data_IF_206313322595
#
_entry.id   IF_206313322595
#
_cell.length_a   1.000
_cell.length_b   1.000
_cell.length_c   1.000
_cell.angle_alpha   90.00
_cell.angle_beta   90.00
_cell.angle_gamma   90.00
#
_symmetry.space_group_name_H-M   'P 1'
#
loop_
_entity.id
_entity.type
_entity.pdbx_description
1 polymer ?
#
# COMPACT_ATOMS: atom_id res chain seq x y z
N UNK A 1 -5.88 12.11 3.84
CA UNK A 1 -5.20 10.39 3.56
C UNK A 1 -4.10 10.85 2.80
N UNK A 2 -3.08 9.91 2.27
CA UNK A 2 -2.40 10.36 1.25
C UNK A 2 -2.09 9.19 0.35
N UNK A 3 -2.47 9.74 -1.16
CA UNK A 3 -2.27 9.09 -2.17
C UNK A 3 -1.18 8.44 -2.11
N UNK A 4 -0.66 6.80 -2.45
CA UNK A 4 0.43 6.15 -2.49
C UNK A 4 0.54 5.63 -4.15
N UNK A 5 1.45 6.13 -4.86
CA UNK A 5 1.57 5.62 -6.51
C UNK A 5 2.55 4.35 -5.90
N UNK A 6 2.50 3.04 -6.51
CA UNK A 6 3.65 2.08 -7.05
C UNK A 6 3.29 1.79 -8.40
N UNK A 7 4.59 1.97 -8.35
CA UNK A 7 5.03 1.50 -10.28
C UNK A 7 5.75 0.72 -10.09
N UNK A 8 5.96 -0.70 -10.64
CA UNK A 8 6.25 -1.79 -11.37
C UNK A 8 6.87 -2.29 -12.10
N UNK A 9 8.06 -2.33 -12.24
CA UNK A 9 8.94 -2.47 -13.77
C UNK A 9 8.69 -3.91 -14.07
N UNK A 10 8.64 -5.01 -13.28
CA UNK A 10 7.85 -6.39 -14.07
C UNK A 10 6.68 -6.93 -12.90
N UNK A 11 5.51 -6.41 -13.28
CA UNK A 11 4.38 -6.99 -12.68
C UNK A 11 3.98 -8.43 -12.72
N UNK A 12 4.60 -9.20 -13.19
CA UNK A 12 4.37 -10.60 -13.61
C UNK A 12 4.89 -11.50 -12.08
N UNK A 13 6.01 -10.58 -11.73
CA UNK A 13 6.84 -11.56 -11.03
C UNK A 13 6.54 -11.04 -9.45
N UNK A 14 5.70 -10.39 -9.25
CA UNK A 14 5.37 -9.54 -7.77
C UNK A 14 3.78 -9.70 -7.44
N UNK A 15 3.44 -9.79 -5.96
CA UNK A 15 2.04 -9.67 -5.69
C UNK A 15 1.95 -8.07 -5.19
N UNK A 16 0.64 -7.89 -5.23
CA UNK A 16 -0.04 -6.11 -4.57
C UNK A 16 0.19 -6.39 -2.84
N UNK A 17 0.21 -7.91 -2.25
CA UNK A 17 0.37 -7.40 -1.35
C UNK A 17 1.40 -7.89 -0.53
N UNK A 18 2.74 -8.44 -1.22
CA UNK A 18 4.09 -8.96 -1.07
C UNK A 18 4.70 -7.16 -0.89
N UNK A 19 4.26 -6.13 -1.86
CA UNK A 19 4.75 -4.95 -2.09
C UNK A 19 4.34 -3.92 -1.02
N UNK A 20 2.95 -4.19 -0.39
CA UNK A 20 2.35 -3.43 0.93
C UNK A 20 3.11 -4.47 1.83
N UNK A 21 3.53 -5.64 2.12
CA UNK A 21 4.29 -6.13 3.33
C UNK A 21 5.60 -5.28 3.24
N UNK A 22 6.26 -5.38 2.48
CA UNK A 22 7.55 -4.67 2.29
C UNK A 22 7.55 -3.36 2.35
N UNK A 23 6.95 -2.50 1.97
CA UNK A 23 6.63 -1.47 2.09
C UNK A 23 6.15 -0.74 3.43
N UNK A 24 5.01 -1.03 4.19
CA UNK A 24 4.33 -0.68 4.87
C UNK A 24 4.94 -1.76 6.29
N UNK A 25 5.43 -2.97 6.03
CA UNK A 25 6.28 -3.34 7.16
C UNK A 25 5.32 -4.10 8.04
N UNK A 26 4.13 -4.43 7.53
CA UNK A 26 3.02 -5.47 8.05
C UNK A 26 2.44 -6.74 7.47
N UNK A 27 2.03 -7.37 8.44
CA UNK A 27 1.51 -8.40 8.29
C UNK A 27 0.13 -8.78 7.48
N UNK A 28 0.02 -9.98 7.06
CA UNK A 28 -0.94 -10.27 6.01
C UNK A 28 -2.29 -10.04 6.54
N UNK A 29 -2.29 -9.74 8.13
CA UNK A 29 -3.89 -10.03 8.59
C UNK A 29 -3.79 -8.47 8.83
N UNK A 30 -3.12 -7.56 9.49
CA UNK A 30 -3.32 -6.03 9.55
C UNK A 30 -3.47 -5.55 8.25
N UNK A 31 -2.63 -5.90 6.60
CA UNK A 31 -3.01 -5.66 5.72
C UNK A 31 -4.63 -5.64 5.14
N UNK A 32 -5.16 -6.81 5.65
CA UNK A 32 -6.43 -6.84 5.43
C UNK A 32 -7.37 -6.31 5.99
N UNK A 33 -7.03 -5.61 7.57
CA UNK A 33 -7.75 -5.23 8.57
C UNK A 33 -8.19 -3.80 8.01
N UNK A 34 -6.70 -3.25 7.61
CA UNK A 34 -6.81 -1.86 6.89
C UNK A 34 -7.54 -1.64 5.92
N UNK A 35 -7.51 -2.39 4.65
CA UNK A 35 -8.66 -2.20 4.14
C UNK A 35 -9.74 -2.74 3.95
N UNK A 36 -10.15 -3.79 5.01
CA UNK A 36 -11.75 -3.79 5.61
C UNK A 36 -12.20 -2.57 6.10
N UNK A 37 -11.42 -1.81 6.60
CA UNK A 37 -11.56 -0.79 7.54
C UNK A 37 -11.51 0.60 7.19
N UNK A 38 -11.20 0.53 5.48
CA UNK A 38 -11.10 1.61 4.99
C UNK A 38 -9.94 2.66 5.17
N UNK A 39 -8.95 2.43 5.83
CA UNK A 39 -7.31 2.74 6.22
C UNK A 39 -6.96 2.59 5.01
N UNK A 40 -7.28 1.50 4.16
CA UNK A 40 -6.62 1.59 2.50
C UNK A 40 -7.62 1.47 1.65
N UNK A 41 -8.02 2.37 0.93
CA UNK A 41 -8.54 2.51 -0.01
C UNK A 41 -8.19 2.59 -1.54
N UNK A 42 -9.33 2.26 -2.31
CA UNK A 42 -8.83 1.78 -4.05
C UNK A 42 -8.21 0.68 -4.13
N UNK A 43 -7.73 -0.51 -3.18
CA UNK A 43 -7.58 -1.74 -3.14
C UNK A 43 -8.72 -2.58 -2.97
N UNK A 44 -9.49 -3.26 -3.72
CA UNK A 44 -10.33 -3.90 -2.98
C UNK A 44 -9.78 -5.67 -2.71
N UNK A 45 -10.23 -6.18 -1.51
CA UNK A 45 -9.37 -7.24 -0.93
C UNK A 45 -9.58 -8.58 -1.88
N UNK A 46 -10.21 -8.51 -2.78
CA UNK A 46 -9.78 -9.07 -4.23
C UNK A 46 -8.55 -9.25 -4.85
N UNK A 47 -7.71 -8.38 -4.95
CA UNK A 47 -6.63 -7.36 -5.33
C UNK A 47 -5.50 -8.20 -4.42
N UNK A 48 -5.50 -8.34 -3.55
CA UNK A 48 -4.49 -8.87 -2.63
C UNK A 48 -4.51 -9.99 -2.37
N UNK A 49 -5.41 -11.13 -3.22
CA UNK A 49 -5.74 -12.95 -3.17
C UNK A 49 -4.76 -12.61 -4.64
N UNK A 50 -4.89 -12.14 -5.57
CA UNK A 50 -4.03 -12.07 -6.61
C UNK A 50 -2.69 -12.34 -6.48
N UNK A 51 -1.99 -13.62 -7.27
CA UNK A 51 -0.59 -13.63 -6.94
C UNK A 51 0.13 -12.73 -7.80
N UNK A 52 0.06 -12.31 -8.65
CA UNK A 52 0.74 -11.39 -9.99
C UNK A 52 0.22 -9.72 -9.73
N UNK A 53 0.65 -9.18 -10.36
CA UNK A 53 0.00 -7.67 -10.49
C UNK A 53 -0.47 -8.01 -11.95
N UNK A 54 -1.37 -7.26 -12.29
CA UNK A 54 -1.73 -7.53 -13.78
C UNK A 54 -1.57 -5.72 -14.71
N UNK A 55 -1.34 -4.83 -13.81
CA UNK A 55 -0.93 -3.37 -13.85
C UNK A 55 0.12 -2.81 -13.86
N UNK A 56 1.13 -2.23 -14.33
CA UNK A 56 2.31 -1.55 -14.53
C UNK A 56 2.67 -0.67 -12.96
N UNK A 57 1.36 0.20 -12.96
CA UNK A 57 0.86 1.11 -11.69
C UNK A 57 0.18 0.93 -10.79
N UNK A 58 -0.13 0.90 -9.70
CA UNK A 58 -1.20 0.80 -8.34
C UNK A 58 -1.11 2.37 -8.02
N UNK A 59 -2.70 2.59 -7.35
CA UNK A 59 -2.57 3.96 -7.03
C UNK A 59 -4.10 3.60 -6.14
N UNK A 60 -3.56 3.99 -4.85
CA UNK A 60 -4.39 3.56 -3.85
C UNK A 60 -3.94 4.86 -2.68
N UNK A 61 -5.13 5.33 -1.96
CA UNK A 61 -4.93 5.51 -0.29
C UNK A 61 -5.39 5.12 0.84
N UNK A 62 -3.80 6.33 1.54
CA UNK A 62 -3.34 5.30 2.69
C UNK A 62 -3.81 6.32 3.79
N UNK A 63 -4.31 5.72 4.93
CA UNK A 63 -4.99 6.70 5.86
C UNK A 63 -3.40 7.72 6.49
N UNK A 64 -3.70 8.50 7.27
CA UNK A 64 -1.90 9.39 7.13
C UNK A 64 -1.55 8.41 8.60
N UNK A 65 -2.58 8.67 9.10
CA UNK A 65 -2.24 7.50 10.78
C UNK A 65 -1.28 6.49 10.49
N UNK A 66 -1.84 5.94 9.44
CA UNK A 66 -1.22 4.52 9.15
C UNK A 66 0.22 4.47 8.59
N UNK A 67 0.72 5.83 8.10
CA UNK A 67 1.75 5.64 7.41
C UNK A 67 2.77 6.47 8.88
N UNK A 68 2.30 7.43 9.20
CA UNK A 68 3.02 7.77 10.19
C UNK A 68 2.90 6.76 11.54
N UNK A 69 2.68 5.91 12.10
CA UNK A 69 2.49 5.08 12.66
C UNK A 69 3.52 4.25 11.88
N UNK A 70 4.05 3.91 11.21
CA UNK A 70 4.75 2.76 10.47
C UNK A 70 6.27 3.80 9.97
N UNK A 71 6.92 4.64 9.79
CA UNK A 71 7.71 5.81 9.39
C UNK A 71 8.82 6.00 10.68
N UNK A 72 9.34 5.29 10.79
CA UNK A 72 10.54 6.37 11.57
C UNK A 72 11.20 7.30 11.23
N UNK A 73 10.80 8.57 10.06
CA UNK A 73 10.99 9.15 9.38
C UNK A 73 10.31 10.34 9.40
N UNK A 74 10.79 11.61 10.34
CA UNK A 74 10.06 12.90 9.95
C UNK A 74 10.16 13.39 8.97
N UNK A 75 9.20 13.77 8.36
CA UNK A 75 8.56 13.89 7.40
C UNK A 75 8.69 15.46 6.92
N UNK A 76 9.56 16.17 6.50
CA UNK A 76 9.94 17.68 6.89
C UNK A 76 8.91 17.95 5.43
N UNK A 77 7.89 18.64 5.57
CA UNK A 77 7.39 19.14 4.51
C UNK A 77 7.80 20.28 4.34
N UNK A 78 7.97 19.90 2.81
CA UNK A 78 8.49 21.21 1.60
C UNK A 78 7.85 21.25 0.95
N UNK A 79 7.39 22.86 1.52
CA UNK A 79 6.60 24.33 1.13
C UNK A 79 7.33 24.50 -0.19
N UNK A 80 6.80 24.40 -1.49
CA UNK A 80 6.86 24.84 -2.71
C UNK A 80 6.18 26.08 -2.53
#
# INVERSE_FOLDING_TARGET
RITVRVRVSQPFRISLLSILKKQLKLSTAEIRWLVATGHIEGIPLKQLKTKKLKAMEYHFQLAAETLYARRRILLKRHRS
#
